data_IF_625035972843
#
_entry.id   IF_625035972843
#
_cell.length_a   1.000
_cell.length_b   1.000
_cell.length_c   1.000
_cell.angle_alpha   90.00
_cell.angle_beta   90.00
_cell.angle_gamma   90.00
#
_symmetry.space_group_name_H-M   'P 1'
#
loop_
_entity.id
_entity.type
_entity.pdbx_description
1 polymer ?
#
# COMPACT_ATOMS: atom_id res chain seq x y z
N UNK A 1 11.42 -7.05 4.27
CA UNK A 1 11.12 -5.99 3.82
C UNK A 1 11.04 -5.05 4.07
N UNK A 2 11.30 -3.49 3.32
CA UNK A 2 11.53 -2.40 3.76
C UNK A 2 10.11 -1.88 3.31
N UNK A 3 9.04 -1.23 4.44
CA UNK A 3 7.80 -0.84 3.60
C UNK A 3 8.05 0.23 2.82
N UNK A 4 7.42 1.14 2.28
CA UNK A 4 6.78 2.21 1.95
C UNK A 4 6.89 3.07 3.07
N UNK A 5 7.44 4.00 3.51
CA UNK A 5 7.22 5.14 4.62
C UNK A 5 6.79 6.66 3.52
N UNK A 6 5.93 7.03 4.73
CA UNK A 6 5.68 8.44 4.27
C UNK A 6 6.58 9.47 3.57
N UNK A 7 8.12 9.76 4.61
CA UNK A 7 9.05 10.21 4.64
C UNK A 7 9.60 9.74 3.34
N UNK A 8 9.67 8.58 2.75
CA UNK A 8 9.96 8.53 1.41
C UNK A 8 9.38 8.54 0.06
N UNK A 9 7.83 8.48 0.62
CA UNK A 9 6.85 9.02 -0.72
C UNK A 9 7.42 10.25 -0.85
N UNK A 10 7.17 11.07 0.06
CA UNK A 10 7.10 12.67 0.06
C UNK A 10 8.88 13.06 -0.67
N UNK A 11 9.73 12.60 -0.80
CA UNK A 11 10.92 12.57 -0.95
C UNK A 11 10.46 12.87 -2.87
N UNK A 12 10.06 11.44 -3.11
CA UNK A 12 9.56 10.71 -4.88
C UNK A 12 8.71 12.02 -5.12
N UNK A 13 7.71 12.06 -4.45
CA UNK A 13 6.46 13.11 -5.03
C UNK A 13 7.28 14.56 -5.43
N UNK A 14 8.55 15.11 -3.95
CA UNK A 14 9.20 16.74 -4.81
C UNK A 14 9.93 16.19 -5.81
N UNK A 15 10.48 14.93 -6.27
CA UNK A 15 11.35 15.04 -7.15
C UNK A 15 10.26 15.38 -8.32
N UNK A 16 9.25 14.42 -8.53
CA UNK A 16 8.45 14.42 -9.86
C UNK A 16 7.72 16.23 -9.80
N UNK A 17 7.20 16.62 -8.91
CA UNK A 17 6.64 17.73 -8.65
C UNK A 17 7.13 18.87 -9.16
N UNK A 18 9.21 18.73 -8.80
CA UNK A 18 10.30 19.81 -9.49
C UNK A 18 9.75 19.30 -10.71
N UNK A 19 10.11 18.54 -11.28
CA UNK A 19 10.14 18.43 -12.89
C UNK A 19 8.89 18.32 -13.63
N UNK A 20 7.42 18.46 -13.33
CA UNK A 20 5.83 18.87 -13.66
C UNK A 20 6.00 19.91 -13.19
N UNK A 21 6.12 21.14 -13.24
CA UNK A 21 5.83 22.31 -12.84
C UNK A 21 4.64 22.49 -11.30
N UNK A 22 5.25 21.63 -10.88
CA UNK A 22 4.76 21.28 -9.02
C UNK A 22 3.25 20.01 -9.18
N UNK A 23 3.12 19.60 -10.52
CA UNK A 23 2.00 18.51 -10.51
C UNK A 23 2.59 17.19 -10.37
N UNK A 24 2.00 16.22 -9.90
CA UNK A 24 2.29 14.99 -9.63
C UNK A 24 1.13 14.22 -10.55
N UNK A 25 1.35 13.22 -11.36
CA UNK A 25 0.74 12.97 -12.62
C UNK A 25 0.34 11.64 -12.08
N UNK A 26 -1.02 11.73 -12.46
CA UNK A 26 -2.16 10.80 -11.88
C UNK A 26 -1.50 8.94 -12.48
N UNK A 27 -1.12 8.23 -11.46
CA UNK A 27 -0.98 6.77 -12.18
C UNK A 27 1.36 6.62 -12.08
N UNK A 28 1.43 7.30 -12.04
CA UNK A 28 2.82 8.05 -12.13
C UNK A 28 3.54 7.15 -10.63
N UNK A 29 4.53 7.13 -10.70
CA UNK A 29 5.58 6.10 -9.63
C UNK A 29 5.40 7.24 -8.40
N UNK A 30 5.64 8.62 -8.23
CA UNK A 30 4.99 9.08 -6.95
C UNK A 30 3.77 8.93 -6.39
N UNK A 31 2.63 8.92 -7.06
CA UNK A 31 0.96 8.39 -7.12
C UNK A 31 1.13 7.31 -6.25
N UNK A 32 1.78 5.82 -7.23
CA UNK A 32 1.89 4.96 -6.45
C UNK A 32 2.50 4.68 -5.38
N UNK A 33 3.55 5.34 -5.02
CA UNK A 33 4.55 5.63 -3.73
C UNK A 33 3.49 5.87 -2.68
N UNK A 34 2.97 7.31 -2.93
CA UNK A 34 2.20 7.71 -2.10
C UNK A 34 0.91 6.55 -2.05
N UNK A 35 0.29 5.72 -2.40
CA UNK A 35 -0.70 5.02 -2.27
C UNK A 35 -0.12 4.03 -1.25
N UNK A 36 1.07 3.54 -1.46
CA UNK A 36 1.60 2.60 -0.58
C UNK A 36 2.02 3.16 0.50
N UNK A 37 2.40 4.35 0.90
CA UNK A 37 3.03 4.52 2.19
C UNK A 37 1.60 5.15 3.00
N UNK A 38 0.24 5.48 2.14
CA UNK A 38 -0.88 5.91 3.20
C UNK A 38 -1.41 4.11 3.58
N UNK A 39 -1.30 2.99 2.63
CA UNK A 39 -1.88 1.47 2.79
C UNK A 39 -0.82 1.37 3.86
N UNK A 40 0.43 1.33 4.15
CA UNK A 40 1.49 1.22 5.10
C UNK A 40 0.77 1.68 6.57
N UNK A 41 0.28 2.79 6.62
CA UNK A 41 -0.43 3.08 7.78
C UNK A 41 -1.32 2.81 8.66
N UNK A 42 -1.74 2.15 7.77
CA UNK A 42 -3.40 1.56 8.26
C UNK A 42 -2.92 -0.22 8.05
N UNK A 43 -1.73 -0.22 9.24
CA UNK A 43 -0.86 -1.76 9.84
C UNK A 43 -1.97 -1.54 11.20
N UNK A 44 -2.56 -1.11 11.71
CA UNK A 44 -3.48 -1.29 12.86
C UNK A 44 -4.68 -2.28 12.96
N UNK A 45 -5.11 -2.40 11.40
CA UNK A 45 -5.99 -3.82 11.43
C UNK A 45 -5.25 -4.53 11.35
N UNK A 46 -5.53 -5.72 12.26
CA UNK A 46 -5.08 -7.60 12.14
C UNK A 46 -5.50 -7.78 10.94
N UNK A 47 -4.04 -8.44 10.29
CA UNK A 47 -4.37 -8.77 9.26
C UNK A 47 -5.56 -9.77 9.16
N UNK A 48 -6.36 -10.28 8.16
CA UNK A 48 -7.57 -10.26 7.59
C UNK A 48 -7.23 -12.00 7.82
N UNK A 49 -8.20 -12.46 8.66
CA UNK A 49 -8.18 -14.27 9.19
C UNK A 49 -8.08 -14.81 7.69
N UNK A 50 -8.69 -14.58 6.23
CA UNK A 50 -8.43 -14.84 5.49
C UNK A 50 -6.70 -14.13 4.37
N UNK A 51 -5.78 -13.80 4.96
CA UNK A 51 -5.10 -12.96 4.09
C UNK A 51 -4.33 -14.05 3.59
N UNK A 52 -3.01 -13.93 2.36
CA UNK A 52 -2.25 -14.93 1.98
C UNK A 52 -1.34 -15.13 3.05
N UNK A 53 -0.79 -16.97 3.04
CA UNK A 53 -0.07 -17.09 4.22
C UNK A 53 1.45 -16.16 4.61
N UNK A 54 2.10 -15.91 5.14
CA UNK A 54 2.97 -15.28 5.68
C UNK A 54 4.27 -16.76 5.63
N UNK A 55 3.75 -17.63 5.62
CA UNK A 55 4.68 -18.62 6.11
C UNK A 55 4.70 -19.39 5.08
N UNK A 56 4.27 -19.74 3.95
CA UNK A 56 3.77 -20.75 2.87
C UNK A 56 3.02 -21.36 3.28
N UNK A 57 2.59 -21.81 4.08
CA UNK A 57 1.60 -23.34 4.55
C UNK A 57 0.31 -22.77 3.79
N UNK A 58 -0.40 -23.66 3.58
CA UNK A 58 -1.69 -23.60 2.53
C UNK A 58 -2.71 -23.20 4.00
N UNK A 59 -3.10 -22.27 3.79
CA UNK A 59 -4.06 -21.45 4.79
C UNK A 59 -5.11 -22.35 5.06
N UNK A 60 -5.36 -22.62 6.19
CA UNK A 60 -6.04 -23.84 6.68
C UNK A 60 -7.89 -23.57 6.62
N UNK A 61 -8.57 -24.89 6.56
CA UNK A 61 -10.04 -25.01 6.49
C UNK A 61 -10.79 -24.46 7.82
N UNK A 62 -11.65 -23.54 6.93
CA UNK A 62 -12.50 -22.93 8.09
C UNK A 62 -12.49 -21.00 7.84
N UNK A 63 -12.12 -20.64 6.76
CA UNK A 63 -11.90 -19.32 6.47
C UNK A 63 -13.62 -18.53 5.93
N UNK A 64 -14.11 -17.76 7.02
CA UNK A 64 -14.85 -16.71 6.45
C UNK A 64 -15.20 -16.27 5.41
N UNK A 65 -16.02 -16.14 4.13
CA UNK A 65 -16.53 -15.03 3.65
C UNK A 65 -16.43 -13.74 3.85
N UNK A 66 -15.50 -12.80 4.43
CA UNK A 66 -15.91 -11.57 4.31
C UNK A 66 -15.71 -10.93 3.60
N UNK A 67 -17.20 -9.81 2.77
CA UNK A 67 -16.80 -9.36 1.80
C UNK A 67 -15.78 -8.63 1.28
N UNK A 68 -15.40 -8.09 0.09
CA UNK A 68 -14.65 -8.02 -0.67
C UNK A 68 -14.59 -5.93 -0.36
N UNK A 69 -13.75 -5.51 0.38
CA UNK A 69 -14.35 -3.72 -0.15
C UNK A 69 -14.72 -3.18 -0.53
N UNK A 70 -15.77 -2.50 -0.76
CA UNK A 70 -16.01 -1.74 -1.65
C UNK A 70 -15.05 -0.75 -2.17
N UNK A 71 -15.46 -0.33 -3.54
CA UNK A 71 -14.69 0.09 -4.23
C UNK A 71 -14.61 1.52 -3.94
#
# INVERSE_FOLDING_TARGET
>A
MKNMTQSAAARIQSAEAKANNGLVEQGSFAARAQRAAANNQQSSRPAPPNGPSKTGEVSGKGRGNNPPKSK
#
